data_IF_419716840325
#
_entry.id   IF_419716840325
#
_cell.length_a   1.000
_cell.length_b   1.000
_cell.length_c   1.000
_cell.angle_alpha   90.00
_cell.angle_beta   90.00
_cell.angle_gamma   90.00
#
_symmetry.space_group_name_H-M   'P 1'
#
loop_
_entity.id
_entity.type
_entity.pdbx_description
1 polymer ?
#
# COMPACT_ATOMS: atom_id res chain seq x y z
N UNK A 1 0.19 -4.96 17.86
CA UNK A 1 0.31 -3.23 17.29
C UNK A 1 -1.35 -2.73 17.84
N UNK A 2 -1.11 -1.50 18.33
CA UNK A 2 -2.01 -0.85 18.74
C UNK A 2 -2.40 0.07 17.72
N UNK A 3 -4.28 0.32 17.44
CA UNK A 3 -4.73 1.07 16.28
C UNK A 3 -5.01 2.32 17.37
N UNK A 4 -4.68 3.78 16.73
CA UNK A 4 -4.96 4.28 17.24
C UNK A 4 -6.13 4.74 16.20
N UNK A 5 -7.59 5.08 17.30
CA UNK A 5 -8.78 5.53 16.06
C UNK A 5 -8.45 6.90 15.68
N UNK A 6 -7.57 7.91 16.20
CA UNK A 6 -7.17 8.90 15.54
C UNK A 6 -6.80 9.54 14.58
N UNK A 7 -5.44 8.44 14.57
CA UNK A 7 -4.66 8.33 13.23
C UNK A 7 -4.84 7.70 12.62
N UNK A 8 -5.09 6.46 13.15
CA UNK A 8 -5.58 5.42 11.62
C UNK A 8 -6.38 5.06 11.30
N UNK A 9 -6.36 4.56 10.11
CA UNK A 9 -7.31 4.39 8.84
C UNK A 9 -7.25 2.62 8.60
N UNK A 10 -8.05 2.15 8.99
CA UNK A 10 -8.40 0.39 8.75
C UNK A 10 -9.27 0.00 7.46
N UNK A 11 -8.56 -0.77 7.06
CA UNK A 11 -9.26 -1.75 6.31
C UNK A 11 -8.60 -3.24 6.42
N UNK A 12 -9.72 -4.05 6.46
CA UNK A 12 -9.71 -5.48 6.57
C UNK A 12 -10.38 -6.25 5.59
N UNK A 13 -9.90 -6.94 4.56
CA UNK A 13 -10.42 -8.04 3.67
C UNK A 13 -10.18 -9.22 3.85
N UNK A 14 -10.68 -10.24 3.52
CA UNK A 14 -10.72 -11.88 3.40
C UNK A 14 -10.30 -11.84 1.59
N UNK A 15 -9.33 -12.11 1.05
CA UNK A 15 -8.37 -12.40 -0.25
C UNK A 15 -8.08 -13.87 -0.46
N UNK A 16 -9.15 -14.09 -1.39
CA UNK A 16 -9.04 -15.68 -1.85
C UNK A 16 -7.59 -15.64 -3.05
N UNK A 17 -7.04 -15.99 -1.96
CA UNK A 17 -5.53 -15.60 -2.73
C UNK A 17 -4.69 -15.90 -1.64
N UNK A 18 -3.14 -16.90 -1.96
CA UNK A 18 -2.18 -17.34 -1.17
C UNK A 18 -1.63 -15.93 -0.49
N UNK A 19 -1.32 -15.88 0.89
CA UNK A 19 -0.46 -15.03 0.96
C UNK A 19 0.84 -14.29 0.32
N UNK A 20 1.54 -15.63 -0.09
CA UNK A 20 2.83 -15.38 -0.73
C UNK A 20 2.72 -14.59 -1.99
N UNK A 21 1.71 -15.13 -3.10
CA UNK A 21 1.13 -14.64 -4.28
C UNK A 21 0.78 -12.94 -3.89
N UNK A 22 0.30 -12.55 -2.80
CA UNK A 22 -0.46 -11.44 -2.70
C UNK A 22 0.66 -10.17 -2.15
N UNK A 23 1.71 -11.09 -1.12
CA UNK A 23 3.18 -10.38 -1.01
C UNK A 23 3.73 -10.23 -2.08
N UNK A 24 4.15 -10.96 -3.19
CA UNK A 24 4.55 -10.79 -4.44
C UNK A 24 4.46 -10.34 -5.27
N UNK A 25 2.70 -10.15 -5.45
CA UNK A 25 2.22 -8.47 -6.17
C UNK A 25 2.64 -7.52 -5.45
N UNK A 26 2.82 -6.73 -4.04
CA UNK A 26 3.13 -5.99 -3.56
C UNK A 26 4.23 -5.03 -4.10
N UNK A 27 5.40 -6.27 -4.22
CA UNK A 27 6.86 -6.25 -4.21
C UNK A 27 7.48 -6.27 -5.32
N UNK A 28 6.66 -6.51 -6.17
CA UNK A 28 7.12 -6.74 -7.57
C UNK A 28 6.72 -5.26 -8.72
N UNK A 29 7.41 -4.45 -9.14
CA UNK A 29 6.74 -3.42 -10.17
C UNK A 29 6.09 -3.89 -10.97
N UNK A 30 5.81 -4.93 -11.77
CA UNK A 30 5.59 -5.49 -13.00
C UNK A 30 3.59 -5.76 -12.27
N UNK A 31 4.05 -6.35 -11.20
CA UNK A 31 2.43 -6.60 -10.66
C UNK A 31 1.91 -5.52 -9.96
N UNK A 32 2.42 -4.90 -8.88
CA UNK A 32 2.20 -3.31 -8.65
C UNK A 32 1.33 -2.67 -9.48
N UNK A 33 1.93 -2.16 -10.87
CA UNK A 33 1.17 -1.14 -11.10
C UNK A 33 -0.08 -1.80 -11.84
N UNK A 34 -0.47 -2.96 -11.91
CA UNK A 34 -1.88 -3.60 -12.49
C UNK A 34 -2.92 -3.36 -11.08
N UNK A 35 -2.79 -2.57 -9.90
CA UNK A 35 -3.76 -2.99 -9.18
C UNK A 35 -3.58 -1.43 -8.14
N UNK A 36 -2.29 -1.01 -7.97
CA UNK A 36 -2.20 0.05 -6.66
C UNK A 36 -2.89 1.39 -6.75
N UNK A 37 -3.29 1.72 -8.03
CA UNK A 37 -4.15 2.83 -8.33
C UNK A 37 -5.88 2.14 -8.91
N UNK A 38 -6.95 3.20 -8.30
CA UNK A 38 -8.22 2.69 -9.14
C UNK A 38 -8.35 3.05 -10.62
N UNK A 39 -8.52 1.97 -11.11
CA UNK A 39 -8.62 2.33 -12.70
C UNK A 39 -9.94 3.06 -13.14
N UNK A 40 -10.03 4.44 -14.19
CA UNK A 40 -8.81 4.38 -15.12
C UNK A 40 -7.27 4.57 -14.85
N UNK A 41 -7.51 5.02 -13.88
CA UNK A 41 -6.09 5.63 -13.25
C UNK A 41 -4.67 4.74 -13.42
N UNK A 42 -3.40 5.24 -13.60
CA UNK A 42 -2.29 4.35 -14.01
C UNK A 42 -1.43 4.71 -12.92
N UNK A 43 -0.63 3.28 -12.98
CA UNK A 43 0.95 3.49 -12.36
C UNK A 43 1.95 3.30 -13.04
N UNK A 44 2.30 4.77 -13.54
CA UNK A 44 3.33 5.00 -14.97
C UNK A 44 4.76 4.92 -15.03
N UNK A 45 4.96 4.34 -13.19
CA UNK A 45 6.72 4.20 -12.97
C UNK A 45 6.55 3.44 -11.61
N UNK A 46 7.58 2.72 -11.32
CA UNK A 46 7.20 1.81 -10.13
C UNK A 46 8.72 1.69 -9.62
N UNK A 47 9.31 2.24 -8.91
CA UNK A 47 11.12 1.54 -8.21
C UNK A 47 10.66 0.92 -7.32
N UNK A 48 11.02 -0.11 -6.95
CA UNK A 48 10.84 -0.91 -5.08
C UNK A 48 12.11 -1.59 -4.69
N UNK A 49 12.98 -1.09 -4.04
CA UNK A 49 13.77 -1.93 -2.86
C UNK A 49 13.39 -2.42 -2.23
N UNK A 50 12.98 -3.54 -2.20
CA UNK A 50 12.44 -4.28 -0.53
C UNK A 50 13.14 -4.54 -0.20
N UNK A 51 13.42 -3.94 0.56
CA UNK A 51 14.21 -3.74 2.30
C UNK A 51 13.99 -2.45 3.19
N UNK A 52 13.94 -2.65 4.30
CA UNK A 52 14.75 -1.29 5.42
C UNK A 52 15.26 -0.03 4.77
N UNK A 53 14.69 0.43 5.05
CA UNK A 53 15.46 2.05 3.94
C UNK A 53 15.29 2.11 2.23
N UNK A 54 14.94 0.76 1.74
CA UNK A 54 15.12 0.94 0.14
C UNK A 54 14.02 1.75 -0.28
N UNK A 55 14.28 2.18 -1.28
CA UNK A 55 13.44 3.14 -2.03
C UNK A 55 12.02 2.17 -1.98
N UNK A 56 10.68 3.18 -1.99
CA UNK A 56 9.36 2.76 -2.31
C UNK A 56 8.60 3.83 -3.02
N UNK A 57 9.16 4.01 -4.62
CA UNK A 57 8.46 4.83 -5.36
C UNK A 57 7.55 5.03 -6.10
N UNK A 58 7.08 5.59 -6.62
CA UNK A 58 5.53 5.68 -7.27
C UNK A 58 5.31 6.88 -8.31
N UNK A 59 4.96 6.21 -9.14
CA UNK A 59 4.45 7.71 -10.42
C UNK A 59 3.24 7.20 -10.96
N UNK A 60 1.93 7.95 -10.58
CA UNK A 60 0.82 7.99 -11.02
C UNK A 60 0.27 9.00 -11.95
N UNK A 61 -0.55 8.77 -12.98
CA UNK A 61 -1.24 9.42 -13.82
C UNK A 61 -2.89 9.38 -13.26
N UNK A 62 -3.38 10.23 -13.00
CA UNK A 62 -4.72 10.33 -12.59
C UNK A 62 -5.17 11.51 -13.07
N UNK A 63 -6.07 11.54 -14.62
CA UNK A 63 -6.74 11.98 -15.24
C UNK A 63 -5.84 13.02 -16.28
N UNK A 64 -4.32 12.80 -16.43
CA UNK A 64 -4.06 13.14 -17.03
C UNK A 64 -3.04 14.38 -15.86
N UNK A 65 -3.12 14.08 -14.86
CA UNK A 65 -2.33 14.58 -13.71
C UNK A 65 -1.03 13.84 -13.08
N UNK A 66 -0.22 14.02 -13.21
CA UNK A 66 1.11 13.09 -12.82
C UNK A 66 1.67 13.47 -11.12
N UNK A 67 1.33 12.77 -10.44
CA UNK A 67 1.47 12.68 -9.40
C UNK A 67 3.22 11.64 -9.14
N UNK A 68 3.93 12.19 -8.16
CA UNK A 68 4.89 11.30 -7.48
C UNK A 68 4.96 10.85 -6.34
N UNK A 69 4.96 9.69 -6.14
CA UNK A 69 5.16 9.30 -4.42
C UNK A 69 6.26 8.65 -4.40
N UNK A 70 7.01 9.22 -3.63
CA UNK A 70 8.71 9.33 -3.20
C UNK A 70 8.69 8.43 -1.56
N UNK A 71 9.22 7.18 -1.32
CA UNK A 71 9.26 7.14 0.41
C UNK A 71 9.74 5.99 0.16
N UNK A 72 10.26 5.21 1.42
CA UNK A 72 11.19 4.40 1.92
C UNK A 72 10.30 3.02 2.55
N UNK A 73 10.73 1.89 2.22
CA UNK A 73 10.45 0.79 3.35
C UNK A 73 11.02 0.88 4.83
N UNK A 74 10.31 1.17 5.57
CA UNK A 74 10.87 0.90 7.30
C UNK A 74 10.67 -0.68 7.41
N UNK A 75 9.59 -1.40 7.35
CA UNK A 75 9.86 -2.65 7.87
C UNK A 75 9.14 -3.98 6.89
N UNK A 76 9.95 -5.09 6.30
CA UNK A 76 9.64 -5.93 5.99
C UNK A 76 10.24 -7.16 6.46
N UNK A 77 8.53 -8.00 6.16
CA UNK A 77 8.92 -9.35 7.19
C UNK A 77 8.03 -10.37 6.06
N UNK A 78 9.23 -11.17 4.93
CA UNK A 78 8.39 -11.82 4.12
C UNK A 78 7.34 -12.43 3.83
N UNK A 79 6.55 -12.50 2.75
CA UNK A 79 4.95 -13.10 2.66
C UNK A 79 3.64 -12.69 3.84
N UNK A 80 4.45 -11.81 5.00
CA UNK A 80 3.63 -11.15 6.69
C UNK A 80 3.43 -9.60 6.43
N UNK A 81 4.32 -9.21 6.41
CA UNK A 81 4.10 -7.09 6.88
C UNK A 81 5.74 -6.76 5.81
N UNK A 82 4.44 -5.56 5.25
CA UNK A 82 4.99 -4.13 4.76
C UNK A 82 4.96 -3.35 5.35
N UNK A 83 5.97 -2.12 5.59
CA UNK A 83 5.65 -0.92 6.59
C UNK A 83 6.34 -0.09 4.91
N UNK A 84 5.42 1.10 4.50
CA UNK A 84 6.27 1.94 4.29
C UNK A 84 5.79 2.91 4.01
N UNK A 85 6.77 4.33 3.63
CA UNK A 85 6.40 5.86 4.36
C UNK A 85 6.78 6.87 3.44
N UNK A 86 5.97 7.58 3.33
CA UNK A 86 6.71 9.10 2.56
C UNK A 86 6.92 9.82 3.21
N UNK A 87 7.43 9.90 4.77
CA UNK A 87 8.25 10.71 5.90
C UNK A 87 9.21 10.87 5.25
N UNK A 88 10.16 9.46 5.11
CA UNK A 88 11.59 9.78 4.11
C UNK A 88 11.58 9.36 2.80
N UNK A 89 12.53 9.79 2.15
CA UNK A 89 13.35 9.40 0.83
C UNK A 89 14.29 8.80 1.06
N UNK A 90 15.37 7.62 0.10
CA UNK A 90 16.06 6.81 -0.24
C UNK A 90 16.94 7.65 0.46
N UNK A 91 17.93 7.31 1.32
CA UNK A 91 18.98 7.81 2.33
C UNK A 91 18.41 8.59 3.45
N UNK A 92 17.70 8.25 4.14
CA UNK A 92 17.03 8.63 5.22
C UNK A 92 16.77 10.56 4.90
N UNK A 93 16.55 11.08 4.06
CA UNK A 93 16.18 12.14 3.65
C UNK A 93 14.72 12.83 4.35
N UNK A 94 14.74 13.43 4.85
CA UNK A 94 13.22 14.01 5.50
C UNK A 94 12.35 14.18 4.62
N UNK A 95 11.32 14.18 4.28
CA UNK A 95 10.07 14.93 2.94
C UNK A 95 9.59 16.15 4.17
N UNK A 96 8.90 16.94 3.13
CA UNK A 96 8.84 18.30 4.08
C UNK A 96 7.20 18.33 4.38
N UNK A 97 6.29 17.72 3.95
CA UNK A 97 4.96 17.25 4.15
C UNK A 97 4.79 16.07 4.04
N UNK A 98 5.43 15.09 5.09
CA UNK A 98 4.94 13.45 5.09
C UNK A 98 2.71 13.54 4.68
N UNK A 99 2.77 12.42 4.45
CA UNK A 99 1.20 12.22 4.51
C UNK A 99 0.85 10.85 5.24
N UNK A 100 1.46 9.53 5.17
CA UNK A 100 1.28 8.83 5.87
C UNK A 100 2.02 8.15 6.10
N UNK A 101 2.26 6.53 6.83
CA UNK A 101 2.85 5.52 6.89
C UNK A 101 1.86 4.06 6.62
N UNK A 102 1.89 3.98 5.94
CA UNK A 102 0.86 2.50 5.41
C UNK A 102 1.48 0.89 6.20
N UNK A 103 0.96 0.20 6.32
CA UNK A 103 0.75 -1.24 7.20
C UNK A 103 0.09 -2.53 6.24
N UNK A 104 0.85 -3.09 5.76
CA UNK A 104 -0.04 -4.03 5.31
C UNK A 104 0.56 -5.29 5.44
N UNK A 105 -0.83 -6.03 6.22
CA UNK A 105 -0.19 -7.59 6.82
C UNK A 105 -1.30 -8.30 6.34
N UNK A 106 -0.44 -9.43 6.02
CA UNK A 106 -0.81 -10.67 4.86
C UNK A 106 -0.60 -12.11 6.55
N UNK A 107 -2.15 -12.41 6.69
CA UNK A 107 -2.32 -13.24 7.47
C UNK A 107 -2.91 -14.40 7.25
N UNK A 108 -2.07 -15.99 6.75
CA UNK A 108 -2.56 -16.89 6.49
C UNK A 108 -3.61 -17.50 6.98
N UNK A 109 -4.52 -17.53 6.43
CA UNK A 109 -6.04 -18.48 7.25
C UNK A 109 -6.16 -19.57 6.79
N UNK A 110 -4.91 -20.29 6.05
CA UNK A 110 -5.61 -21.96 5.20
C UNK A 110 -6.12 -21.71 3.78
N UNK A 111 -6.44 -22.80 2.91
CA UNK A 111 -7.33 -23.05 2.06
C UNK A 111 -6.96 -21.99 1.19
N UNK A 112 -5.37 -21.62 0.99
CA UNK A 112 -4.93 -20.56 0.00
C UNK A 112 -5.99 -19.36 0.01
N UNK A 113 -6.52 -18.61 1.48
CA UNK A 113 -7.06 -17.41 1.34
C UNK A 113 -5.98 -16.63 3.01
N UNK A 114 -6.15 -15.12 2.22
CA UNK A 114 -5.94 -14.76 3.18
C UNK A 114 -6.43 -13.37 4.06
N UNK A 115 -5.96 -12.89 5.04
CA UNK A 115 -6.55 -12.35 6.00
C UNK A 115 -5.43 -10.97 5.12
N UNK A 116 -6.09 -9.77 4.45
CA UNK A 116 -5.61 -9.10 4.62
C UNK A 116 -6.04 -7.56 5.20
N UNK A 117 -4.98 -6.65 5.50
CA UNK A 117 -5.04 -5.50 6.36
C UNK A 117 -3.95 -4.71 5.80
N UNK A 118 -5.04 -3.09 6.18
CA UNK A 118 -4.14 -2.38 5.39
C UNK A 118 -4.51 -1.31 6.20
N UNK A 119 -3.12 -0.43 6.62
CA UNK A 119 -3.39 0.47 8.24
C UNK A 119 -2.69 1.89 7.56
N UNK A 120 -3.13 3.04 7.61
CA UNK A 120 -3.47 4.55 6.99
C UNK A 120 -2.75 4.64 8.04
N UNK A 121 -1.72 5.22 8.88
CA UNK A 121 -1.27 5.68 10.16
C UNK A 121 -0.58 7.23 9.74
N UNK A 122 -1.24 8.37 10.22
CA UNK A 122 -0.80 9.70 10.31
C UNK A 122 -0.54 10.47 11.27
N UNK A 123 0.04 11.80 10.88
CA UNK A 123 0.93 12.26 11.72
C UNK A 123 0.03 12.94 12.56
N UNK A 124 -0.96 13.52 12.47
CA UNK A 124 -2.04 13.84 13.00
C UNK A 124 -3.45 13.80 12.52
N UNK A 125 -4.56 13.81 13.43
CA UNK A 125 -5.77 14.13 13.46
C UNK A 125 -6.72 14.71 12.18
N UNK A 126 -5.51 15.66 11.45
CA UNK A 126 -6.77 16.44 10.55
C UNK A 126 -6.01 15.84 9.26
N UNK A 127 -4.60 15.41 9.69
CA UNK A 127 -4.46 14.39 7.93
C UNK A 127 -4.66 13.19 7.91
N UNK A 128 -5.01 12.15 9.23
CA UNK A 128 -6.55 11.27 8.99
C UNK A 128 -7.86 11.79 8.63
N UNK A 129 -8.07 12.96 8.94
CA UNK A 129 -9.58 13.33 8.65
C UNK A 129 -9.77 13.11 7.05
N UNK A 130 -8.39 13.99 6.91
CA UNK A 130 -8.55 14.82 5.48
C UNK A 130 -8.66 13.05 4.68
N UNK A 131 -7.38 12.54 5.07
CA UNK A 131 -7.60 11.18 4.05
C UNK A 131 -8.79 9.80 3.86
N UNK A 132 -9.63 10.45 5.22
CA UNK A 132 -10.76 9.67 5.15
C UNK A 132 -11.64 10.21 4.29
N UNK A 133 -11.41 11.98 4.17
CA UNK A 133 -12.90 12.39 3.14
C UNK A 133 -12.53 12.45 1.93
N UNK A 134 -11.31 11.91 1.62
CA UNK A 134 -10.52 11.69 -0.08
C UNK A 134 -10.75 10.42 -0.71
N UNK A 135 -11.45 9.52 0.33
CA UNK A 135 -12.52 8.51 0.17
C UNK A 135 -11.47 7.21 0.24
N UNK A 136 -10.82 7.05 1.69
CA UNK A 136 -9.41 5.84 1.90
C UNK A 136 -10.05 5.14 1.83
N UNK A 137 -11.32 4.80 2.24
CA UNK A 137 -12.27 3.38 1.96
C UNK A 137 -12.73 2.64 1.02
N UNK A 138 -13.14 3.91 -0.23
CA UNK A 138 -13.48 3.66 -1.75
C UNK A 138 -12.27 3.13 -2.48
N UNK A 139 -10.90 4.20 -2.11
CA UNK A 139 -10.34 3.83 -2.67
C UNK A 139 -9.13 2.47 -2.90
N UNK A 140 -9.03 2.67 -1.25
CA UNK A 140 -8.45 1.37 -0.56
C UNK A 140 -8.86 0.19 -1.11
N UNK A 141 -10.24 0.24 -0.99
CA UNK A 141 -11.31 -0.91 -1.36
C UNK A 141 -10.87 -1.63 -2.58
N UNK A 142 -10.92 -0.24 -3.57
CA UNK A 142 -11.09 -0.41 -4.89
C UNK A 142 -9.92 -0.87 -4.94
N UNK A 143 -8.48 -0.96 -4.32
CA UNK A 143 -7.10 -1.41 -4.74
C UNK A 143 -7.04 -2.78 -4.63
N UNK A 144 -7.86 -3.28 -3.28
CA UNK A 144 -7.80 -4.89 -2.77
C UNK A 144 -8.39 -5.25 -4.09
N UNK A 145 -10.17 -4.91 -3.93
CA UNK A 145 -10.90 -5.97 -5.13
C UNK A 145 -9.96 -5.68 -6.76
N UNK A 146 -9.10 -5.12 -6.96
CA UNK A 146 -8.20 -4.85 -7.67
C UNK A 146 -7.26 -6.15 -7.72
N UNK A 147 -5.99 -6.25 -6.74
CA UNK A 147 -5.41 -7.04 -6.22
C UNK A 147 -5.70 -8.38 -6.36
N UNK A 148 -6.87 -8.57 -5.65
CA UNK A 148 -7.85 -10.61 -5.58
C UNK A 148 -7.46 -10.80 -7.10
N UNK A 149 -8.51 -9.46 -7.91
CA UNK A 149 -8.88 -10.04 -9.28
C UNK A 149 -7.33 -10.29 -10.19
N UNK A 150 -6.22 -9.49 -9.94
CA UNK A 150 -5.35 -9.57 -10.75
C UNK A 150 -4.47 -11.02 -10.22
N UNK A 151 -4.24 -11.22 -8.68
CA UNK A 151 -3.70 -12.14 -8.42
C UNK A 151 -4.48 -13.58 -8.60
N UNK A 152 -5.68 -13.78 -8.74
CA UNK A 152 -6.18 -14.81 -9.42
C UNK A 152 -5.95 -15.25 -10.87
N UNK A 153 -5.75 -13.87 -12.08
CA UNK A 153 -5.15 -14.52 -12.86
C UNK A 153 -3.99 -15.03 -12.98
N UNK A 154 -3.30 -14.88 -11.94
CA UNK A 154 -1.88 -15.34 -11.82
C UNK A 154 -1.70 -16.91 -11.31
N UNK A 155 -2.52 -17.56 -11.09
CA UNK A 155 -3.03 -18.64 -10.23
C UNK A 155 -2.49 -19.94 -11.62
#
# INVERSE_FOLDING_TARGET
MEIDPELDLVLTRTINAPRELLYSCWTTPEHLKNFFVPKPHKVTACTLDVRAGGACNTTFDVEGTIMENNGVYLEIIPNEKIVFTDTYTEGWKPAPEPFMTAIILFEDLGNGRTKYTAIARHRNKETAESHKKMGFYDGWGTVVDQLEAYAQGLK
#
